data_IF_993702749627
#
_entry.id   IF_993702749627
#
_cell.length_a   1.000
_cell.length_b   1.000
_cell.length_c   1.000
_cell.angle_alpha   90.00
_cell.angle_beta   90.00
_cell.angle_gamma   90.00
#
_symmetry.space_group_name_H-M   'P 1'
#
loop_
_entity.id
_entity.type
_entity.pdbx_description
1 polymer ?
#
# COMPACT_ATOMS: atom_id res chain seq x y z
N UNK A 1 -70.04 58.02 -66.99
CA UNK A 1 -69.20 58.09 -67.93
C UNK A 1 -67.90 59.10 -67.21
N UNK A 2 -66.63 58.36 -67.08
CA UNK A 2 -65.19 58.09 -66.84
C UNK A 2 -65.12 58.50 -65.51
N UNK A 3 -64.15 58.55 -64.50
CA UNK A 3 -63.28 57.40 -64.21
C UNK A 3 -61.66 57.70 -63.08
N UNK A 4 -61.52 57.01 -62.21
CA UNK A 4 -60.18 56.37 -61.83
C UNK A 4 -59.57 57.79 -60.71
N UNK A 5 -59.03 57.05 -59.45
CA UNK A 5 -58.18 56.40 -59.80
C UNK A 5 -57.52 56.35 -58.04
N UNK A 6 -56.98 55.12 -57.53
CA UNK A 6 -56.44 54.59 -56.55
C UNK A 6 -55.38 55.67 -55.18
N UNK A 7 -55.33 55.41 -54.01
CA UNK A 7 -54.47 55.18 -53.07
C UNK A 7 -54.41 54.79 -51.72
N UNK A 8 -53.68 54.37 -51.00
CA UNK A 8 -53.35 53.67 -49.66
C UNK A 8 -53.12 54.05 -49.02
N UNK A 9 -53.09 54.12 -47.45
CA UNK A 9 -52.35 53.90 -46.57
C UNK A 9 -52.49 52.83 -45.17
N UNK A 10 -51.42 51.99 -44.14
CA UNK A 10 -51.67 51.09 -43.92
C UNK A 10 -51.02 51.88 -42.17
N UNK A 11 -51.11 51.40 -41.64
CA UNK A 11 -49.89 51.09 -40.57
C UNK A 11 -50.56 50.25 -39.44
N UNK A 12 -50.25 48.78 -38.78
CA UNK A 12 -49.22 48.60 -38.45
C UNK A 12 -48.78 48.30 -36.84
N UNK A 13 -49.58 47.59 -36.05
CA UNK A 13 -49.11 46.82 -34.59
C UNK A 13 -48.01 45.83 -34.60
N UNK A 14 -47.33 46.19 -32.97
CA UNK A 14 -45.98 45.68 -32.58
C UNK A 14 -46.37 44.40 -32.16
N UNK A 15 -45.78 43.47 -32.21
CA UNK A 15 -45.55 42.67 -31.04
C UNK A 15 -44.30 41.92 -31.04
N UNK A 16 -43.75 41.95 -29.82
CA UNK A 16 -42.65 41.06 -29.13
C UNK A 16 -41.55 40.32 -29.72
N UNK A 17 -40.37 40.61 -29.35
CA UNK A 17 -39.30 39.65 -29.49
C UNK A 17 -38.75 39.28 -28.39
N UNK A 18 -38.88 39.93 -27.07
CA UNK A 18 -38.13 39.56 -25.85
C UNK A 18 -38.01 38.30 -24.83
N UNK A 19 -39.65 37.79 -25.18
CA UNK A 19 -39.53 36.37 -24.53
C UNK A 19 -38.74 35.13 -24.93
N UNK A 20 -38.50 34.97 -25.99
CA UNK A 20 -37.97 33.82 -26.84
C UNK A 20 -36.32 33.89 -26.78
N UNK A 21 -35.81 34.74 -26.04
CA UNK A 21 -34.40 35.23 -25.92
C UNK A 21 -33.78 34.35 -24.27
N UNK A 22 -35.00 34.74 -23.55
CA UNK A 22 -34.47 34.80 -22.53
C UNK A 22 -35.36 33.34 -21.98
N UNK A 23 -35.82 32.71 -22.54
CA UNK A 23 -36.22 31.15 -22.46
C UNK A 23 -35.14 30.31 -23.08
N UNK A 24 -34.42 30.41 -24.13
CA UNK A 24 -33.13 30.07 -24.77
C UNK A 24 -31.97 29.86 -24.18
N UNK A 25 -31.38 31.18 -23.24
CA UNK A 25 -30.65 31.59 -22.41
C UNK A 25 -30.68 30.46 -20.95
N UNK A 26 -31.98 30.64 -20.17
CA UNK A 26 -32.13 29.45 -19.46
C UNK A 26 -32.41 28.43 -19.72
N UNK A 27 -32.34 27.61 -21.09
CA UNK A 27 -32.76 26.54 -21.39
C UNK A 27 -30.68 26.28 -21.56
N UNK A 28 -30.15 26.65 -22.20
CA UNK A 28 -28.72 26.66 -22.06
C UNK A 28 -27.62 26.68 -20.59
N UNK A 29 -27.90 27.76 -19.78
CA UNK A 29 -27.35 27.68 -18.61
C UNK A 29 -28.03 26.28 -17.68
N UNK A 30 -29.56 25.78 -17.69
CA UNK A 30 -30.29 24.66 -17.29
C UNK A 30 -29.29 23.53 -17.91
N UNK A 31 -28.74 23.30 -19.12
CA UNK A 31 -28.14 22.26 -19.93
C UNK A 31 -26.55 22.06 -19.42
N UNK A 32 -25.95 23.33 -19.01
CA UNK A 32 -24.77 23.23 -18.86
C UNK A 32 -24.28 23.44 -17.31
N UNK A 33 -25.47 23.73 -16.60
CA UNK A 33 -25.61 23.23 -14.85
C UNK A 33 -26.02 21.85 -14.75
N UNK A 34 -26.96 21.13 -15.67
CA UNK A 34 -27.29 19.65 -15.46
C UNK A 34 -25.73 18.98 -16.33
N UNK A 35 -24.86 19.42 -17.43
CA UNK A 35 -23.67 18.35 -18.01
C UNK A 35 -22.91 18.83 -17.26
N UNK A 36 -22.74 19.95 -15.95
CA UNK A 36 -21.46 19.97 -15.03
C UNK A 36 -22.23 19.40 -13.78
N UNK A 37 -23.50 19.38 -12.71
CA UNK A 37 -23.74 18.42 -12.08
C UNK A 37 -23.37 16.69 -12.62
N UNK A 38 -23.91 16.23 -13.83
CA UNK A 38 -23.43 14.63 -14.35
C UNK A 38 -22.64 14.70 -14.21
N UNK A 39 -21.28 15.48 -14.40
CA UNK A 39 -19.89 15.63 -14.38
C UNK A 39 -19.48 15.40 -12.78
N UNK A 40 -19.68 16.25 -11.60
CA UNK A 40 -19.83 16.23 -10.39
C UNK A 40 -19.77 14.76 -9.92
N UNK A 41 -21.16 14.19 -10.12
CA UNK A 41 -21.36 12.58 -9.51
C UNK A 41 -20.81 11.08 -10.56
N UNK A 42 -20.23 11.44 -11.66
CA UNK A 42 -19.81 10.28 -11.92
C UNK A 42 -18.76 9.65 -10.97
N UNK A 43 -18.85 9.32 -9.68
CA UNK A 43 -17.61 8.65 -9.20
C UNK A 43 -16.84 7.94 -9.27
N UNK A 44 -15.79 7.50 -9.57
CA UNK A 44 -15.08 6.99 -10.29
C UNK A 44 -15.14 5.28 -9.66
N UNK A 45 -14.99 4.37 -11.31
CA UNK A 45 -15.28 2.98 -11.21
C UNK A 45 -14.53 2.59 -10.17
N UNK A 46 -14.57 1.45 -9.27
CA UNK A 46 -14.01 0.57 -8.66
C UNK A 46 -13.03 -0.30 -10.08
N UNK A 47 -11.88 -0.35 -9.45
CA UNK A 47 -10.82 -0.58 -10.42
C UNK A 47 -10.31 -2.15 -9.97
N UNK A 48 -10.84 -3.38 -11.13
CA UNK A 48 -10.13 -5.08 -10.69
C UNK A 48 -8.47 -4.73 -10.72
N UNK A 49 -7.25 -5.22 -9.99
CA UNK A 49 -6.10 -5.13 -9.75
C UNK A 49 -6.03 -6.75 -9.63
N UNK A 50 -5.23 -7.65 -10.48
CA UNK A 50 -4.66 -8.25 -10.68
C UNK A 50 -3.45 -8.36 -9.85
N UNK A 51 -3.63 -9.50 -8.51
CA UNK A 51 -2.30 -8.98 -7.94
C UNK A 51 -1.33 -10.40 -7.54
N UNK A 52 -0.14 -10.45 -7.25
CA UNK A 52 0.60 -11.92 -6.94
C UNK A 52 0.86 -11.84 -5.15
N UNK A 53 0.71 -12.25 -4.75
CA UNK A 53 1.71 -12.45 -3.06
C UNK A 53 2.68 -13.90 -3.74
N UNK A 54 3.77 -13.68 -3.31
CA UNK A 54 4.75 -13.86 -3.59
C UNK A 54 5.41 -15.02 -2.38
N UNK A 55 6.15 -15.86 -2.13
CA UNK A 55 6.01 -16.91 -0.82
C UNK A 55 7.99 -17.31 -1.14
N UNK A 56 8.57 -17.19 -0.33
CA UNK A 56 10.16 -17.83 -0.40
C UNK A 56 10.49 -17.88 0.81
N UNK A 57 11.34 -18.48 1.05
CA UNK A 57 12.38 -18.67 2.80
C UNK A 57 14.00 -17.71 1.74
N UNK A 58 14.19 -16.41 2.07
CA UNK A 58 14.83 -15.83 2.14
C UNK A 58 16.25 -16.54 2.62
N UNK A 59 17.36 -16.51 2.18
CA UNK A 59 19.00 -17.16 2.90
C UNK A 59 19.42 -15.50 3.23
N UNK A 60 19.75 -15.68 4.78
CA UNK A 60 20.09 -15.12 5.35
C UNK A 60 21.96 -14.73 5.56
N UNK A 61 21.90 -13.18 5.10
CA UNK A 61 23.38 -12.72 4.79
C UNK A 61 23.54 -12.89 3.35
N UNK A 62 22.39 -13.18 2.09
CA UNK A 62 22.85 -13.65 0.87
C UNK A 62 22.33 -12.40 -0.12
N UNK A 63 22.77 -11.41 -0.03
CA UNK A 63 21.88 -10.18 -0.73
C UNK A 63 22.01 -10.99 -2.38
N UNK A 64 22.66 -11.15 -3.06
CA UNK A 64 22.84 -11.14 -4.40
C UNK A 64 22.30 -12.64 -4.34
N UNK A 65 22.25 -13.80 -3.64
CA UNK A 65 21.48 -14.66 -4.17
C UNK A 65 19.92 -14.15 -3.67
N UNK A 66 19.78 -13.64 -2.95
CA UNK A 66 18.05 -13.31 -2.61
C UNK A 66 17.81 -12.25 -3.85
N UNK A 67 18.80 -11.35 -3.91
CA UNK A 67 18.52 -10.44 -5.10
C UNK A 67 17.92 -11.34 -6.50
N UNK A 68 18.52 -12.10 -7.17
CA UNK A 68 17.94 -12.94 -8.41
C UNK A 68 16.99 -14.12 -7.79
N UNK A 69 16.67 -14.52 -6.97
CA UNK A 69 15.55 -15.28 -6.03
C UNK A 69 14.48 -14.58 -6.50
N UNK A 70 14.41 -13.08 -6.31
CA UNK A 70 12.96 -12.05 -5.95
C UNK A 70 13.18 -11.51 -7.07
N UNK A 71 13.68 -11.45 -8.09
CA UNK A 71 14.05 -11.51 -9.56
C UNK A 71 13.18 -12.36 -10.39
N UNK A 72 13.36 -13.52 -10.02
CA UNK A 72 12.93 -14.59 -10.51
C UNK A 72 11.11 -14.97 -10.11
N UNK A 73 10.91 -14.48 -8.87
CA UNK A 73 9.59 -14.95 -8.55
C UNK A 73 8.75 -13.53 -9.18
N UNK A 74 9.33 -12.15 -9.30
CA UNK A 74 8.72 -11.40 -9.97
C UNK A 74 8.22 -11.47 -11.55
N UNK A 75 9.52 -11.85 -12.20
CA UNK A 75 9.50 -12.80 -13.56
C UNK A 75 7.96 -13.65 -13.77
N UNK A 76 7.61 -14.36 -13.03
CA UNK A 76 6.80 -15.39 -12.94
C UNK A 76 5.48 -14.88 -12.24
N UNK A 77 5.72 -13.73 -11.35
CA UNK A 77 4.71 -13.00 -10.95
C UNK A 77 3.31 -12.00 -12.70
N UNK A 78 4.60 -11.76 -13.08
CA UNK A 78 4.40 -10.67 -14.09
C UNK A 78 3.74 -11.92 -15.58
N UNK A 79 4.29 -12.79 -15.68
CA UNK A 79 4.10 -14.16 -16.47
C UNK A 79 2.64 -14.44 -16.13
N UNK A 80 2.17 -14.49 -14.77
CA UNK A 80 0.90 -14.58 -14.88
C UNK A 80 -0.30 -13.69 -14.68
N UNK A 81 -0.06 -12.54 -15.57
CA UNK A 81 -1.10 -11.36 -15.62
C UNK A 81 -0.87 -10.38 -13.96
N UNK A 82 -0.13 -10.25 -13.39
CA UNK A 82 0.10 -9.89 -12.00
C UNK A 82 0.30 -8.22 -12.37
N UNK A 83 -0.54 -7.01 -12.44
CA UNK A 83 -0.33 -5.92 -12.15
C UNK A 83 0.42 -5.50 -10.85
N UNK A 84 0.45 -5.97 -9.46
CA UNK A 84 1.12 -6.14 -8.36
C UNK A 84 1.67 -7.34 -8.07
N UNK A 85 2.93 -7.51 -7.61
CA UNK A 85 3.41 -8.70 -6.61
C UNK A 85 4.22 -8.17 -5.42
N UNK A 86 3.35 -8.71 -4.60
CA UNK A 86 4.02 -8.27 -3.35
C UNK A 86 5.12 -9.39 -2.52
N UNK A 87 6.23 -9.66 -2.35
CA UNK A 87 7.13 -10.21 -1.51
C UNK A 87 7.14 -9.83 -0.42
N UNK A 88 8.18 -10.93 0.56
CA UNK A 88 7.81 -10.86 2.19
C UNK A 88 8.64 -9.66 2.46
N UNK A 89 8.83 -9.56 3.73
CA UNK A 89 9.54 -9.03 4.18
C UNK A 89 10.99 -9.73 4.65
N UNK A 90 11.87 -8.67 4.36
CA UNK A 90 13.12 -9.10 4.53
C UNK A 90 13.76 -9.93 3.61
N UNK A 91 13.21 -10.16 2.40
CA UNK A 91 13.31 -10.32 1.42
C UNK A 91 14.44 -10.44 0.38
N UNK A 92 15.23 -9.29 1.40
CA UNK A 92 17.14 -9.12 0.44
C UNK A 92 17.81 -9.84 1.30
N UNK A 93 17.68 -9.60 2.54
CA UNK A 93 18.87 -9.36 3.48
C UNK A 93 18.44 -10.91 4.36
N UNK A 94 17.23 -11.59 4.86
CA UNK A 94 17.01 -12.87 5.24
C UNK A 94 16.75 -12.98 6.20
N UNK A 95 15.70 -12.06 6.46
CA UNK A 95 15.46 -11.28 8.05
C UNK A 95 16.10 -11.47 9.37
N UNK A 96 17.75 -11.43 8.69
CA UNK A 96 18.92 -11.11 9.44
C UNK A 96 19.08 -10.89 11.32
N UNK A 97 18.39 -9.79 11.29
CA UNK A 97 17.70 -9.27 12.74
C UNK A 97 18.26 -9.93 13.46
N UNK A 98 17.14 -11.06 13.94
CA UNK A 98 16.94 -12.17 14.60
C UNK A 98 18.23 -13.26 15.09
N UNK A 99 19.04 -13.63 14.03
CA UNK A 99 20.86 -13.69 14.05
C UNK A 99 21.38 -12.99 14.69
N UNK A 100 21.39 -11.58 15.00
CA UNK A 100 21.98 -10.54 16.06
C UNK A 100 21.31 -10.36 17.72
N UNK A 101 19.80 -10.58 16.94
CA UNK A 101 19.38 -10.34 18.47
C UNK A 101 19.51 -11.75 19.07
N UNK A 102 19.49 -12.72 18.84
CA UNK A 102 19.99 -14.18 19.35
C UNK A 102 21.57 -14.02 19.86
N UNK A 103 22.57 -13.73 19.46
CA UNK A 103 24.22 -13.36 19.78
C UNK A 103 24.50 -13.86 18.79
N UNK A 104 23.41 -14.53 17.60
CA UNK A 104 24.71 -16.07 16.48
C UNK A 104 25.26 -14.90 15.93
N UNK A 105 25.17 -13.63 15.40
CA UNK A 105 25.58 -12.37 14.59
C UNK A 105 26.54 -11.40 15.32
N UNK A 106 26.99 -10.96 14.89
CA UNK A 106 27.65 -9.03 15.32
C UNK A 106 26.62 -8.34 14.75
N UNK A 107 26.47 -7.35 15.33
CA UNK A 107 25.33 -6.44 13.99
C UNK A 107 25.87 -5.65 13.45
N UNK A 108 27.21 -5.46 13.45
CA UNK A 108 27.73 -5.10 12.24
C UNK A 108 27.94 -5.68 10.43
N UNK A 109 27.46 -6.87 10.62
CA UNK A 109 27.16 -7.90 9.90
C UNK A 109 25.96 -6.87 8.76
N UNK A 110 24.83 -6.41 9.73
CA UNK A 110 24.09 -6.70 8.80
C UNK A 110 24.29 -5.03 7.69
N UNK A 111 25.24 -4.46 7.90
CA UNK A 111 26.23 -3.51 6.72
C UNK A 111 25.76 -4.21 5.84
N UNK A 112 26.56 -5.43 5.66
CA UNK A 112 26.86 -5.96 4.19
C UNK A 112 25.69 -6.44 3.27
N UNK A 113 24.64 -6.64 4.01
CA UNK A 113 23.17 -6.73 3.13
C UNK A 113 22.12 -5.54 3.12
N UNK A 114 22.49 -4.82 4.54
CA UNK A 114 21.72 -3.55 4.09
C UNK A 114 21.98 -2.77 3.32
N UNK A 115 20.83 -2.03 2.55
CA UNK A 115 20.78 -1.20 1.64
C UNK A 115 20.15 0.41 1.56
N UNK A 116 20.95 1.07 0.52
CA UNK A 116 20.28 2.74 0.26
C UNK A 116 19.40 1.97 -0.66
N UNK A 117 18.52 3.33 -0.89
CA UNK A 117 17.09 2.98 -1.87
C UNK A 117 17.98 3.34 -3.29
N UNK A 118 19.07 4.32 -3.16
CA UNK A 118 19.49 4.65 -4.53
C UNK A 118 20.70 3.60 -4.90
N UNK A 119 21.10 2.61 -4.16
CA UNK A 119 21.76 1.66 -4.45
C UNK A 119 21.63 0.68 -5.48
N UNK A 120 22.53 0.61 -6.48
CA UNK A 120 22.20 -0.21 -7.46
C UNK A 120 21.39 -1.97 -7.38
N UNK A 121 21.46 -2.28 -6.08
CA UNK A 121 20.07 -3.50 -6.11
C UNK A 121 18.73 -2.95 -5.98
N UNK A 122 18.97 -1.56 -5.40
CA UNK A 122 17.02 -1.26 -5.53
C UNK A 122 16.73 -0.71 -7.49
N UNK A 123 18.51 0.13 -7.87
CA UNK A 123 18.06 0.20 -9.13
C UNK A 123 17.44 -0.82 -9.98
N UNK A 124 17.66 -2.06 -9.99
CA UNK A 124 17.90 -3.38 -10.73
C UNK A 124 15.88 -3.76 -10.39
N UNK A 125 16.00 -3.74 -9.17
CA UNK A 125 14.54 -3.43 -9.18
C UNK A 125 13.68 -2.57 -9.71
N UNK A 126 13.91 -1.39 -10.04
CA UNK A 126 13.31 -0.23 -10.50
C UNK A 126 13.55 -0.89 -11.89
N UNK A 127 14.61 -0.92 -12.67
CA UNK A 127 14.41 -1.45 -13.95
C UNK A 127 13.68 -2.80 -14.09
N UNK A 128 13.65 -3.38 -13.84
CA UNK A 128 13.01 -4.65 -13.56
C UNK A 128 11.19 -4.66 -14.12
N UNK A 129 10.67 -3.63 -12.51
CA UNK A 129 9.54 -2.91 -12.69
C UNK A 129 8.65 -2.45 -14.28
N UNK A 130 10.09 -1.79 -14.34
CA UNK A 130 9.94 -1.02 -15.90
C UNK A 130 9.37 -2.40 -17.09
N UNK A 131 10.35 -3.20 -16.86
CA UNK A 131 10.68 -4.24 -18.08
C UNK A 131 9.35 -5.01 -18.10
N UNK A 132 9.06 -5.50 -16.81
CA UNK A 132 7.73 -6.30 -16.47
C UNK A 132 6.37 -5.53 -16.98
N UNK A 133 6.70 -4.20 -16.55
CA UNK A 133 5.33 -3.45 -16.82
C UNK A 133 4.47 -3.70 -15.33
N UNK A 134 4.90 -4.11 -13.93
CA UNK A 134 4.45 -4.50 -13.07
C UNK A 134 4.74 -4.16 -11.88
N UNK A 135 3.83 -3.26 -10.96
CA UNK A 135 4.32 -2.96 -9.39
C UNK A 135 4.98 -3.70 -8.88
N UNK A 136 6.18 -3.84 -7.86
CA UNK A 136 6.78 -4.35 -7.07
C UNK A 136 6.68 -3.90 -5.33
N UNK A 137 6.68 -5.02 -5.10
CA UNK A 137 6.93 -4.60 -3.15
C UNK A 137 7.47 -5.76 -2.47
N UNK A 138 8.55 -5.45 -1.82
CA UNK A 138 8.97 -6.04 -1.16
C UNK A 138 9.64 -5.77 0.25
N UNK A 139 10.06 -6.30 1.12
CA UNK A 139 11.16 -5.79 2.49
C UNK A 139 12.32 -5.98 2.17
N UNK A 140 13.33 -5.30 3.01
CA UNK A 140 14.08 -5.00 2.74
C UNK A 140 15.07 -4.54 4.06
N UNK A 141 16.53 -4.38 4.50
CA UNK A 141 17.14 -3.90 5.62
C UNK A 141 17.46 -2.17 4.69
N UNK A 142 16.84 -1.17 5.36
CA UNK A 142 17.37 -0.15 4.74
C UNK A 142 18.50 0.37 5.75
N UNK A 143 19.85 1.16 5.15
CA UNK A 143 20.43 1.87 5.57
C UNK A 143 20.53 3.28 5.16
N UNK A 144 20.23 4.27 6.54
CA UNK A 144 20.41 5.50 6.51
C UNK A 144 20.84 6.25 7.54
N UNK A 145 22.37 6.87 6.73
CA UNK A 145 22.98 7.48 7.91
C UNK A 145 23.78 6.71 9.43
N UNK A 146 23.64 5.13 8.87
CA UNK A 146 24.42 4.17 9.54
C UNK A 146 23.23 3.40 10.27
N UNK A 147 22.02 4.10 10.58
CA UNK A 147 21.08 2.77 11.03
C UNK A 147 20.57 2.64 10.27
N UNK A 148 19.64 1.29 10.37
CA UNK A 148 19.49 -0.08 9.73
C UNK A 148 18.08 0.07 10.17
N UNK A 149 16.78 0.15 9.42
CA UNK A 149 15.42 0.07 9.74
C UNK A 149 14.69 -1.58 8.54
N UNK A 150 13.68 -2.11 9.28
CA UNK A 150 12.90 -2.88 8.71
C UNK A 150 12.29 -2.17 7.43
N UNK A 151 12.69 -2.62 6.30
CA UNK A 151 11.66 -1.36 5.35
C UNK A 151 11.04 -2.31 4.54
N UNK A 152 10.05 -1.74 3.75
CA UNK A 152 9.42 -2.20 2.72
C UNK A 152 9.00 -1.01 1.50
N UNK A 153 9.49 -1.20 0.46
CA UNK A 153 9.52 -0.21 -0.95
C UNK A 153 8.32 -0.53 -1.49
N UNK A 154 7.51 0.31 -2.36
CA UNK A 154 6.17 0.08 -3.27
C UNK A 154 7.18 1.10 -4.89
N UNK A 155 7.54 -0.03 -5.39
CA UNK A 155 7.92 0.69 -6.99
C UNK A 155 6.78 0.19 -8.16
N UNK A 156 6.81 1.19 -9.07
CA UNK A 156 5.49 1.45 -9.81
C UNK A 156 5.90 1.09 -10.65
N UNK A 157 5.31 0.60 -12.25
CA UNK A 157 5.51 0.29 -12.96
C UNK A 157 6.47 1.22 -14.10
N UNK A 158 6.82 1.88 -13.70
CA UNK A 158 7.44 3.10 -14.53
C UNK A 158 8.67 3.15 -13.66
N UNK A 159 9.37 2.04 -12.15
CA UNK A 159 10.04 2.24 -11.56
C UNK A 159 10.37 2.78 -10.97
N UNK A 160 9.34 4.02 -10.91
CA UNK A 160 9.16 5.03 -9.71
C UNK A 160 8.96 4.27 -8.05
N UNK A 161 10.06 4.75 -7.05
CA UNK A 161 9.55 4.15 -5.70
C UNK A 161 8.43 5.19 -5.27
N UNK A 162 7.33 4.77 -5.58
CA UNK A 162 5.99 5.62 -4.71
C UNK A 162 6.40 5.47 -2.88
N UNK A 163 6.57 4.90 -2.55
CA UNK A 163 6.23 4.34 -1.06
C UNK A 163 7.42 3.73 -0.61
N UNK A 164 7.96 4.41 0.62
CA UNK A 164 8.51 2.74 1.75
C UNK A 164 7.96 3.24 3.10
N UNK A 165 7.84 2.03 3.65
CA UNK A 165 7.17 2.45 5.12
C UNK A 165 8.40 1.54 5.81
N UNK A 166 8.66 2.11 7.02
CA UNK A 166 9.54 1.53 8.43
C UNK A 166 8.90 0.60 9.29
N UNK A 167 8.93 -0.42 9.83
CA UNK A 167 7.90 -0.73 10.52
C UNK A 167 8.03 -0.06 11.92
N UNK A 168 6.94 -0.05 12.29
CA UNK A 168 6.77 0.33 13.54
C UNK A 168 6.81 -0.28 14.54
N UNK A 169 6.25 -1.18 14.42
CA UNK A 169 5.61 -2.37 15.91
C UNK A 169 7.25 -3.58 15.31
N UNK A 170 7.46 -3.78 16.16
CA UNK A 170 9.05 -4.81 16.37
C UNK A 170 8.14 -6.33 16.95
N UNK A 171 8.46 -7.05 16.46
CA UNK A 171 7.78 -8.44 17.35
C UNK A 171 8.42 -8.61 18.36
N UNK A 172 10.32 -8.19 18.91
CA UNK A 172 11.12 -8.67 19.68
C UNK A 172 11.39 -7.84 20.18
N UNK A 173 10.64 -6.40 20.43
CA UNK A 173 10.50 -4.97 21.10
C UNK A 173 11.85 -4.61 20.93
N UNK A 174 12.16 -3.26 21.17
CA UNK A 174 13.26 -2.35 21.35
C UNK A 174 14.04 -2.21 21.77
N UNK A 175 14.99 -1.69 21.87
CA UNK A 175 16.23 -0.68 22.58
C UNK A 175 16.49 0.60 21.78
N UNK A 176 16.82 1.19 22.47
CA UNK A 176 17.74 2.67 22.02
C UNK A 176 19.02 2.48 21.36
N UNK A 177 19.73 1.67 22.02
CA UNK A 177 21.17 1.30 21.47
C UNK A 177 21.39 0.57 20.17
N UNK A 178 20.09 -0.20 19.93
CA UNK A 178 19.92 -0.93 18.49
C UNK A 178 19.97 0.39 17.43
N UNK A 179 20.98 0.35 16.49
CA UNK A 179 21.01 0.94 15.25
C UNK A 179 20.83 0.03 14.15
N UNK A 180 21.05 -1.32 14.52
CA UNK A 180 20.26 -2.36 13.36
C UNK A 180 19.11 -2.43 13.16
N UNK A 181 18.47 -1.88 13.77
CA UNK A 181 17.04 -2.71 14.08
C UNK A 181 16.04 -1.09 14.32
N UNK A 182 16.08 0.16 14.13
CA UNK A 182 15.54 1.11 14.39
C UNK A 182 14.13 1.05 13.83
N UNK A 183 12.95 1.59 14.88
CA UNK A 183 12.00 1.98 14.70
C UNK A 183 11.84 2.73 14.14
N UNK A 184 10.43 2.76 13.10
CA UNK A 184 9.91 3.96 12.08
C UNK A 184 9.27 4.30 12.75
N UNK A 185 9.18 5.88 12.32
CA UNK A 185 8.41 6.90 12.71
C UNK A 185 6.87 7.06 12.56
N UNK A 186 6.42 6.65 11.10
CA UNK A 186 5.09 8.05 10.39
C UNK A 186 4.65 6.55 9.51
N UNK A 187 3.33 6.57 9.50
CA UNK A 187 2.90 4.95 8.46
C UNK A 187 1.65 6.35 7.54
N UNK A 188 2.04 6.23 6.38
CA UNK A 188 0.80 7.12 5.47
C UNK A 188 0.82 6.39 4.50
N UNK A 189 -0.55 6.91 3.76
CA UNK A 189 -0.70 6.13 2.36
C UNK A 189 0.27 7.02 0.80
N UNK A 190 0.07 6.57 0.55
CA UNK A 190 1.26 6.65 -1.06
C UNK A 190 0.01 7.19 -2.32
N UNK A 191 0.07 7.21 -3.42
CA UNK A 191 -0.25 7.57 -4.55
C UNK A 191 0.37 6.27 -5.50
N UNK A 192 -0.29 5.89 -6.23
CA UNK A 192 0.05 4.88 -7.22
C UNK A 192 -0.75 4.16 -8.57
N UNK A 193 -0.29 4.03 -9.64
CA UNK A 193 -1.07 3.82 -10.89
C UNK A 193 -2.51 2.75 -10.63
N UNK A 194 -1.90 1.78 -9.30
CA UNK A 194 -3.20 1.35 -9.32
C UNK A 194 -4.19 1.80 -7.72
N UNK A 195 -4.17 3.11 -7.50
CA UNK A 195 -4.33 3.67 -6.23
C UNK A 195 -3.49 3.95 -4.92
N UNK A 196 -4.50 4.61 -4.32
CA UNK A 196 -3.46 4.83 -2.93
C UNK A 196 -3.52 4.10 -2.53
N UNK A 197 -2.07 3.60 -1.84
CA UNK A 197 -1.55 2.20 -1.41
C UNK A 197 -0.83 2.90 0.46
N UNK A 198 -1.57 1.82 1.47
CA UNK A 198 -0.73 1.49 2.81
C UNK A 198 0.04 0.60 2.69
N UNK A 199 1.08 0.31 3.46
CA UNK A 199 2.06 -0.83 3.77
C UNK A 199 1.98 -1.02 5.47
N UNK A 200 2.02 -2.30 5.65
CA UNK A 200 1.92 -2.37 7.36
C UNK A 200 3.13 -3.44 6.36
N UNK A 201 3.81 -3.66 7.76
CA UNK A 201 4.87 -4.85 7.81
C UNK A 201 5.03 -5.61 9.17
N UNK A 202 4.09 -7.30 8.58
CA UNK A 202 4.47 -8.35 9.28
C UNK A 202 3.57 -8.26 10.98
N UNK A 203 4.73 -7.78 12.07
CA UNK A 203 3.95 -7.62 13.04
C UNK A 203 2.99 -6.47 13.15
N UNK A 204 3.26 -5.50 12.23
CA UNK A 204 1.82 -4.60 12.71
C UNK A 204 0.70 -4.89 12.26
N UNK A 205 0.17 -6.11 11.96
CA UNK A 205 -0.79 -6.64 11.55
C UNK A 205 -1.97 -6.56 12.73
N UNK A 206 -0.70 -7.11 13.60
CA UNK A 206 -1.33 -7.14 15.38
C UNK A 206 -1.93 -5.88 15.94
N UNK A 207 -2.07 -5.22 15.05
CA UNK A 207 -2.30 -3.90 15.95
C UNK A 207 -3.49 -2.93 14.98
N UNK A 208 -4.21 -3.11 15.31
CA UNK A 208 -5.68 -2.25 14.37
C UNK A 208 -5.50 -1.47 13.98
N UNK A 209 -4.85 0.04 14.90
CA UNK A 209 -4.24 1.17 14.53
C UNK A 209 -3.42 1.56 13.37
N UNK A 210 -2.54 0.67 13.73
CA UNK A 210 -1.18 0.68 12.59
C UNK A 210 -2.14 0.65 10.71
N UNK A 211 -3.24 -0.59 10.69
CA UNK A 211 -3.95 -0.63 9.84
C UNK A 211 -4.79 0.60 9.07
N UNK A 212 -5.45 1.43 10.78
CA UNK A 212 -6.45 2.29 10.69
C UNK A 212 -5.59 3.44 9.93
N UNK A 213 -4.50 4.01 10.32
CA UNK A 213 -3.34 5.24 9.78
C UNK A 213 -3.69 5.74 8.65
N UNK A 214 -2.83 4.56 7.38
CA UNK A 214 -3.50 4.64 6.35
C UNK A 214 -4.09 4.82 5.45
N UNK A 215 -5.41 4.24 5.73
CA UNK A 215 -6.51 4.37 5.51
C UNK A 215 -7.27 5.49 5.75
N UNK A 216 -7.30 5.97 7.13
CA UNK A 216 -7.70 7.60 7.23
C UNK A 216 -6.92 9.05 6.51
N UNK A 217 -6.19 8.26 6.07
CA UNK A 217 -4.69 8.89 5.22
C UNK A 217 -4.99 9.00 3.55
N UNK A 218 -6.16 7.95 3.18
CA UNK A 218 -6.82 7.82 2.41
C UNK A 218 -6.21 6.49 1.36
N UNK A 219 -5.65 5.43 1.97
CA UNK A 219 -5.26 4.11 1.58
C UNK A 219 -6.66 3.24 0.73
N UNK A 220 -6.83 3.04 -0.32
CA UNK A 220 -7.41 2.39 -1.33
C UNK A 220 -7.72 0.79 -0.84
N UNK A 221 -6.13 0.13 -0.48
CA UNK A 221 -5.80 -1.18 -0.51
C UNK A 221 -4.50 -1.37 0.51
N UNK A 222 -4.61 -2.46 1.15
CA UNK A 222 -3.03 -2.42 1.75
C UNK A 222 -2.32 -3.52 1.30
N UNK A 223 -1.16 -3.64 1.54
CA UNK A 223 -0.26 -4.85 1.48
C UNK A 223 0.80 -5.00 2.51
N UNK A 224 0.98 -6.28 3.08
CA UNK A 224 1.34 -6.79 3.73
C UNK A 224 2.88 -7.58 3.60
N UNK A 225 4.00 -7.13 3.61
CA UNK A 225 5.34 -7.89 3.44
C UNK A 225 5.26 -8.39 4.88
N UNK A 226 5.54 -10.13 4.87
CA UNK A 226 5.80 -10.69 6.48
C UNK A 226 6.56 -11.67 6.29
N UNK A 227 7.69 -12.10 7.37
CA UNK A 227 7.92 -13.30 7.78
C UNK A 227 7.49 -13.59 9.14
N UNK A 228 6.65 -14.32 9.46
CA UNK A 228 6.58 -14.31 10.96
C UNK A 228 5.20 -15.51 10.82
N UNK A 229 4.06 -15.65 12.09
CA UNK A 229 2.76 -16.64 12.20
C UNK A 229 2.73 -17.12 10.99
N UNK A 230 2.19 -18.62 10.90
CA UNK A 230 1.40 -19.04 9.82
C UNK A 230 0.02 -19.86 10.21
N UNK A 231 0.18 -19.06 11.45
CA UNK A 231 -1.24 -19.56 12.22
C UNK A 231 -2.75 -19.32 11.83
N UNK A 232 -3.50 -19.97 12.32
CA UNK A 232 -5.15 -19.58 11.90
C UNK A 232 -5.38 -17.89 12.64
N UNK A 233 -4.78 -17.85 13.18
CA UNK A 233 -4.79 -16.40 14.35
C UNK A 233 -4.27 -15.15 13.66
N UNK A 234 -3.20 -15.28 12.60
CA UNK A 234 -2.49 -14.55 11.72
C UNK A 234 -3.41 -14.29 10.47
N UNK A 235 -4.14 -15.08 9.70
CA UNK A 235 -5.40 -15.21 9.21
C UNK A 235 -6.44 -14.18 9.27
N UNK A 236 -6.83 -14.67 10.04
CA UNK A 236 -7.90 -13.43 11.06
C UNK A 236 -7.78 -12.30 11.30
N UNK A 237 -6.44 -12.05 11.61
CA UNK A 237 -5.31 -10.39 11.88
C UNK A 237 -5.58 -10.17 10.70
N UNK A 238 -5.48 -10.55 9.43
CA UNK A 238 -5.27 -9.86 7.95
C UNK A 238 -6.63 -9.79 7.47
N UNK A 239 -7.75 -10.87 8.05
CA UNK A 239 -9.05 -10.52 7.65
C UNK A 239 -9.84 -9.56 8.39
N UNK A 240 -9.43 -8.88 9.64
CA UNK A 240 -9.82 -7.85 10.03
C UNK A 240 -9.17 -6.85 9.64
N UNK A 241 -7.87 -7.01 9.55
CA UNK A 241 -7.75 -5.27 8.97
C UNK A 241 -8.43 -5.13 7.59
N UNK A 242 -8.42 -6.01 6.45
CA UNK A 242 -9.55 -5.72 5.90
C UNK A 242 -10.51 -5.17 5.82
N UNK A 243 -11.52 -5.93 6.73
CA UNK A 243 -13.10 -5.67 7.08
C UNK A 243 -13.56 -4.35 7.92
N UNK A 244 -12.38 -4.12 9.05
CA UNK A 244 -12.10 -2.77 10.09
C UNK A 244 -11.89 -1.86 8.84
N UNK A 245 -11.47 -1.22 7.94
CA UNK A 245 -11.05 -0.62 7.08
C UNK A 245 -11.73 -0.60 5.96
N UNK A 246 -12.53 -1.40 5.74
CA UNK A 246 -13.28 -1.62 4.20
C UNK A 246 -12.38 -1.29 2.71
N UNK A 247 -10.92 -2.24 2.81
CA UNK A 247 -10.33 -1.75 2.24
C UNK A 247 -9.49 -3.17 1.65
N UNK A 248 -9.02 -3.86 0.69
CA UNK A 248 -8.81 -5.15 0.02
C UNK A 248 -7.28 -4.99 0.57
N UNK A 249 -6.43 -6.14 1.16
CA UNK A 249 -5.29 -6.10 1.93
C UNK A 249 -4.79 -7.55 1.15
N UNK A 250 -3.25 -7.25 0.60
CA UNK A 250 -2.21 -8.72 -0.15
C UNK A 250 -0.97 -8.76 0.58
N UNK A 251 -1.58 -9.97 1.54
CA UNK A 251 -0.20 -10.42 2.36
C UNK A 251 0.72 -11.36 1.37
N UNK A 252 1.90 -10.91 1.54
CA UNK A 252 2.70 -12.28 1.20
C UNK A 252 4.07 -11.95 2.53
N UNK A 253 3.37 -13.70 2.89
CA UNK A 253 4.23 -14.53 4.11
C UNK A 253 4.84 -15.33 3.49
N UNK A 254 5.90 -15.95 4.57
CA UNK A 254 6.37 -16.91 4.26
C UNK A 254 6.22 -18.20 4.88
N UNK A 255 5.29 -19.48 4.10
CA UNK A 255 4.90 -20.23 3.87
C UNK A 255 2.82 -19.93 4.30
N UNK A 256 3.00 -18.67 3.96
CA UNK A 256 1.66 -18.12 3.80
C UNK A 256 1.27 -17.20 3.28
N UNK A 257 0.13 -16.90 2.00
CA UNK A 257 0.21 -15.96 1.52
C UNK A 257 -1.49 -15.50 0.95
N UNK A 258 -1.82 -14.52 1.63
CA UNK A 258 -3.53 -14.42 1.38
C UNK A 258 -3.87 -12.94 0.95
N UNK A 259 -5.07 -12.81 0.08
CA UNK A 259 -5.52 -12.04 -0.81
C UNK A 259 -6.98 -11.86 -0.07
N UNK A 260 -7.42 -10.56 0.50
CA UNK A 260 -8.63 -10.31 1.27
C UNK A 260 -9.03 -9.41 0.52
N UNK A 261 -10.70 -9.68 -0.30
CA UNK A 261 -10.44 -8.56 -1.04
C UNK A 261 -12.51 -8.76 -0.64
N UNK A 262 -13.71 -7.91 -0.89
CA UNK A 262 -15.18 -7.79 -0.01
C UNK A 262 -14.83 -8.29 0.95
N UNK A 263 -14.72 -8.55 2.12
CA UNK A 263 -14.73 -8.89 3.76
C UNK A 263 -14.08 -10.07 3.51
N UNK A 264 -13.47 -10.88 2.55
CA UNK A 264 -13.24 -11.82 2.94
C UNK A 264 -11.63 -12.46 2.45
N UNK A 265 -11.13 -13.93 2.73
CA UNK A 265 -9.99 -14.58 1.71
C UNK A 265 -10.32 -15.27 0.67
N UNK A 266 -10.25 -14.36 -0.58
CA UNK A 266 -10.17 -15.02 -2.01
C UNK A 266 -9.56 -16.02 -2.63
N UNK A 267 -8.42 -15.47 -2.08
CA UNK A 267 -6.83 -16.52 -2.37
C UNK A 267 -5.89 -17.14 -0.89
N UNK A 268 -5.46 -17.93 -1.08
CA UNK A 268 -4.49 -18.42 0.00
C UNK A 268 -3.86 -19.84 0.03
N UNK A 269 -2.60 -19.73 0.25
CA UNK A 269 -1.73 -20.35 0.06
C UNK A 269 -0.69 -20.99 1.22
N UNK A 270 0.14 -22.19 1.52
CA UNK A 270 0.30 -22.28 2.64
C UNK A 270 1.90 -23.07 2.27
N UNK A 271 2.25 -22.93 0.73
CA UNK A 271 3.51 -23.26 0.35
C UNK A 271 4.98 -22.55 0.74
N UNK A 272 5.56 -23.22 1.41
CA UNK A 272 6.98 -21.97 1.61
C UNK A 272 7.92 -21.18 0.57
N UNK A 273 7.57 -21.91 -0.76
CA UNK A 273 7.74 -21.28 -2.35
C UNK A 273 6.58 -21.59 -3.31
N UNK A 274 6.09 -20.24 -3.35
CA UNK A 274 4.87 -20.22 -4.39
C UNK A 274 4.71 -18.65 -4.82
N UNK A 275 3.55 -18.94 -5.82
CA UNK A 275 3.25 -17.54 -6.01
C UNK A 275 1.54 -17.94 -5.98
N UNK A 276 0.78 -16.66 -4.92
CA UNK A 276 -0.23 -17.14 -5.09
C UNK A 276 -1.16 -15.60 -5.88
N UNK A 277 -1.86 -16.07 -6.93
CA UNK A 277 -2.51 -14.98 -7.71
C UNK A 277 -4.34 -14.72 -7.05
N UNK A 278 -4.64 -13.37 -6.82
CA UNK A 278 -5.60 -12.70 -6.72
C UNK A 278 -6.29 -11.85 -7.30
N UNK A 279 -7.58 -11.17 -7.11
CA UNK A 279 -7.50 -10.03 -7.60
C UNK A 279 -8.55 -9.22 -6.24
N UNK A 280 -7.92 -7.77 -6.19
CA UNK A 280 -7.97 -7.13 -5.66
C UNK A 280 -9.41 -5.75 -5.87
N UNK A 281 -10.16 -5.40 -5.48
CA UNK A 281 -10.79 -4.31 -5.84
C UNK A 281 -10.70 -3.12 -5.05
N UNK A 282 -10.19 -2.23 -5.88
CA UNK A 282 -9.97 -0.89 -5.66
C UNK A 282 -10.97 0.07 -6.03
N UNK A 283 -11.48 0.69 -4.73
CA UNK A 283 -12.57 1.44 -4.72
C UNK A 283 -12.40 3.36 -5.11
N UNK A 284 -13.37 3.60 -5.26
CA UNK A 284 -12.63 5.47 -5.19
C UNK A 284 -12.25 5.89 -3.80
N UNK A 285 -11.45 6.51 -3.76
CA UNK A 285 -11.16 6.90 -2.15
C UNK A 285 -12.22 7.70 -1.52
N UNK A 286 -12.03 6.96 0.00
CA UNK A 286 -12.81 7.74 0.72
C UNK A 286 -12.25 9.21 1.14
N UNK A 287 -13.31 10.14 1.32
CA UNK A 287 -12.49 11.32 1.99
C UNK A 287 -11.48 11.42 3.05
N UNK A 288 -10.29 11.73 2.83
CA UNK A 288 -9.17 11.44 4.23
C UNK A 288 -9.80 12.71 5.26
N UNK A 289 -9.59 11.65 6.42
CA UNK A 289 -9.93 12.47 7.96
C UNK A 289 -8.38 12.29 8.45
N UNK A 290 -8.04 13.50 8.16
CA UNK A 290 -6.70 13.94 8.90
C UNK A 290 -6.10 13.88 10.56
N UNK A 291 -7.47 15.00 10.78
CA UNK A 291 -6.97 14.58 12.25
C UNK A 291 -7.70 13.60 13.13
N UNK A 292 -8.48 13.16 12.17
CA UNK A 292 -8.83 11.35 13.32
C UNK A 292 -7.26 10.83 13.27
N UNK A 293 -6.79 10.67 12.08
CA UNK A 293 -6.00 10.05 11.17
C UNK A 293 -4.33 10.16 12.76
N UNK A 294 -4.38 11.92 12.83
CA UNK A 294 -3.42 12.42 13.97
C UNK A 294 -3.59 11.70 14.82
N UNK A 295 -5.07 11.60 15.88
CA UNK A 295 -5.49 11.45 17.24
C UNK A 295 -4.90 9.80 17.06
N UNK A 296 -5.52 8.97 16.08
CA UNK A 296 -4.98 7.49 15.97
C UNK A 296 -3.54 7.12 16.47
N UNK A 297 -2.89 7.71 14.94
CA UNK A 297 -1.10 7.45 15.45
C UNK A 297 -0.56 7.96 16.53
N UNK A 298 -0.73 9.33 16.86
CA UNK A 298 -0.60 9.72 18.54
C UNK A 298 -0.83 8.54 19.37
N UNK A 299 -1.86 8.22 19.52
CA UNK A 299 -2.37 6.86 20.71
C UNK A 299 -1.52 5.69 19.99
N UNK A 300 -1.23 5.14 19.25
CA UNK A 300 -0.21 4.24 18.51
C UNK A 300 0.74 4.49 19.24
N UNK A 301 1.54 5.97 19.10
CA UNK A 301 2.87 6.10 19.58
C UNK A 301 3.12 6.21 20.87
N UNK A 302 2.46 6.79 21.27
CA UNK A 302 1.92 6.46 23.05
C UNK A 302 2.13 5.08 23.09
N UNK A 303 1.16 4.16 23.17
CA UNK A 303 0.91 2.59 23.42
C UNK A 303 2.60 2.24 23.57
N UNK A 304 3.19 1.94 22.12
CA UNK A 304 4.34 1.87 21.73
C UNK A 304 5.36 2.19 22.59
N UNK A 305 5.60 3.02 23.08
CA UNK A 305 6.81 3.33 23.94
C UNK A 305 6.89 2.19 25.25
N UNK A 306 5.60 1.87 26.14
CA UNK A 306 5.74 0.93 26.76
C UNK A 306 5.89 -0.73 26.45
N UNK A 307 4.96 -1.09 25.11
CA UNK A 307 4.87 -2.51 25.01
C UNK A 307 6.12 -2.63 24.18
N UNK A 308 7.57 -1.53 23.46
CA UNK A 308 8.39 -2.04 22.81
C UNK A 308 9.36 -2.41 23.60
N UNK A 309 9.31 -1.76 24.82
CA UNK A 309 10.24 -2.61 26.14
C UNK A 309 9.93 -3.83 26.82
N UNK A 310 8.57 -3.71 26.67
CA UNK A 310 7.55 -5.39 27.58
C UNK A 310 8.10 -6.34 26.46
N UNK A 311 8.38 -5.84 25.18
CA UNK A 311 8.32 -7.18 24.55
C UNK A 311 10.22 -7.42 24.20
N UNK A 312 10.90 -6.25 24.35
CA UNK A 312 12.47 -6.51 24.41
C UNK A 312 12.47 -7.14 25.87
N UNK A 313 12.24 -7.19 26.99
CA UNK A 313 12.21 -7.96 28.18
C UNK A 313 11.49 -9.48 27.89
N UNK A 314 10.26 -9.32 27.38
CA UNK A 314 10.52 -11.20 26.90
C UNK A 314 11.74 -11.61 26.25
N UNK A 315 11.48 -10.73 24.74
CA UNK A 315 13.02 -11.08 24.40
C UNK A 315 14.09 -11.81 24.82
N UNK A 316 14.57 -10.99 25.66
CA UNK A 316 16.04 -11.28 26.69
C UNK A 316 15.69 -12.91 27.37
N UNK A 317 14.48 -12.82 27.93
CA UNK A 317 14.04 -13.88 29.19
C UNK A 317 13.89 -14.94 28.31
N UNK A 318 13.09 -15.12 27.00
CA UNK A 318 13.63 -16.23 26.26
C UNK A 318 14.89 -16.35 25.82
N UNK A 319 15.51 -16.04 25.53
CA UNK A 319 16.94 -16.22 24.76
C UNK A 319 17.39 -16.73 25.94
N UNK A 320 17.87 -15.90 27.63
CA UNK A 320 18.24 -16.35 28.42
C UNK A 320 18.02 -18.31 29.01
N UNK A 321 16.75 -18.40 28.63
CA UNK A 321 16.20 -19.49 29.18
C UNK A 321 16.44 -20.52 28.11
N UNK A 322 16.87 -20.08 26.55
CA UNK A 322 17.30 -20.94 25.50
C UNK A 322 18.69 -21.40 25.93
N UNK A 323 19.48 -20.48 26.36
CA UNK A 323 20.73 -20.91 26.60
C UNK A 323 21.28 -21.52 27.36
N UNK A 324 20.21 -22.21 28.50
CA UNK A 324 20.31 -23.12 29.85
C UNK A 324 20.07 -24.57 29.46
N UNK A 325 19.41 -24.52 28.38
CA UNK A 325 19.04 -26.03 28.12
C UNK A 325 19.82 -26.01 26.86
#
# INVERSE_FOLDING_TARGET
MRRSTRIADENLGGTTESGAMMTMRNMILAAVVLIFAATLDAGEKPRRIRVAAVSFVPGKFDLAGNARKLEAMFRRAAAGGAQLAVAPEGALEGYVVNEIIAGKARPERIKDVAVELDSDVVARFRKLARRLNVCLVFGLAERIKGDVFNCAVFIDHRGRICGKYHKMQLAEGYHPSWWYNRLGRRSRAFDTPLGRCGILICNDRWNPRLAEIPVLDGAQFLVIPSFGSRSAAQDEAVLSRGRENRVPVVEANVGVTLVVDDNQITAVDRREEGITFGTITVRPSSKRDRDKRDVVEKAFLEWRQTEMVRRYQRTLTRLKAAEKK
#
